data_IF_025355850209
#
_entry.id   IF_025355850209
#
_cell.length_a   1.000
_cell.length_b   1.000
_cell.length_c   1.000
_cell.angle_alpha   90.00
_cell.angle_beta   90.00
_cell.angle_gamma   90.00
#
_symmetry.space_group_name_H-M   'P 1'
#
loop_
_entity.id
_entity.type
_entity.pdbx_description
1 polymer ?
#
# COMPACT_ATOMS: atom_id res chain seq x y z
N UNK A 1 -25.53 80.19 -0.17
CA UNK A 1 -24.72 79.95 0.39
C UNK A 1 -23.81 78.37 0.08
N UNK A 2 -22.91 78.41 -0.37
CA UNK A 2 -22.76 77.30 -0.70
C UNK A 2 -22.25 75.71 0.04
N UNK A 3 -22.57 75.08 -0.16
CA UNK A 3 -20.92 73.38 -0.32
C UNK A 3 -21.69 72.56 0.11
N UNK A 4 -22.41 71.49 -0.70
CA UNK A 4 -22.41 70.30 -0.47
C UNK A 4 -20.72 69.61 -0.95
N UNK A 5 -20.35 68.87 0.13
CA UNK A 5 -19.08 68.25 0.26
C UNK A 5 -19.41 66.88 -0.53
N UNK A 6 -18.98 66.58 -1.67
CA UNK A 6 -18.75 65.09 -2.20
C UNK A 6 -17.68 64.22 -1.44
N UNK A 7 -17.73 63.30 -1.13
CA UNK A 7 -16.97 62.57 -0.34
C UNK A 7 -16.06 61.43 -1.68
N UNK A 8 -14.72 61.92 -1.59
CA UNK A 8 -13.93 61.53 -2.56
C UNK A 8 -14.28 59.76 -2.32
N UNK A 9 -14.26 58.96 -3.37
CA UNK A 9 -14.17 57.83 -3.69
C UNK A 9 -13.02 57.22 -3.05
N UNK A 10 -13.34 56.62 -1.86
CA UNK A 10 -12.49 55.47 -1.22
C UNK A 10 -11.87 53.83 -1.85
N UNK A 11 -12.59 53.94 -3.44
CA UNK A 11 -12.63 52.50 -3.87
C UNK A 11 -11.39 52.16 -4.90
N UNK A 12 -9.85 52.75 -4.44
CA UNK A 12 -8.68 52.68 -4.90
C UNK A 12 -7.88 51.88 -3.66
N UNK A 13 -8.34 52.44 -2.64
CA UNK A 13 -7.68 51.62 -1.00
C UNK A 13 -8.29 50.88 -1.17
N UNK A 14 -9.37 50.30 -0.80
CA UNK A 14 -9.90 48.80 -0.74
C UNK A 14 -9.62 48.47 -1.71
N UNK A 15 -9.90 48.35 -2.84
CA UNK A 15 -8.84 47.19 -4.30
C UNK A 15 -7.58 46.76 -3.70
N UNK A 16 -7.08 47.34 -3.11
CA UNK A 16 -5.49 47.14 -2.76
C UNK A 16 -5.34 46.25 -1.50
N UNK A 17 -6.54 46.52 -0.39
CA UNK A 17 -5.99 45.87 0.68
C UNK A 17 -6.92 44.79 0.64
N UNK A 18 -7.88 44.48 0.01
CA UNK A 18 -8.79 43.06 -0.37
C UNK A 18 -7.56 42.29 -1.37
N UNK A 19 -6.84 42.77 -2.54
CA UNK A 19 -5.51 42.21 -3.04
C UNK A 19 -4.80 41.37 -1.85
N UNK A 20 -4.31 42.41 -1.25
CA UNK A 20 -3.27 41.45 -0.18
C UNK A 20 -4.50 40.27 0.91
N UNK A 21 -5.53 41.02 0.67
CA UNK A 21 -6.16 39.92 1.77
C UNK A 21 -6.03 38.40 0.86
N UNK A 22 -7.02 38.91 -0.56
CA UNK A 22 -6.67 37.17 -0.96
C UNK A 22 -5.24 36.91 -1.10
N UNK A 23 -4.38 37.56 -1.56
CA UNK A 23 -3.10 36.67 -1.51
C UNK A 23 -2.94 35.96 -0.46
N UNK A 24 -2.58 36.34 0.74
CA UNK A 24 -2.92 36.06 2.13
C UNK A 24 -3.52 34.62 2.34
N UNK A 25 -4.65 34.69 2.10
CA UNK A 25 -5.46 33.45 1.61
C UNK A 25 -4.99 32.34 1.27
N UNK A 26 -4.78 32.74 -0.22
CA UNK A 26 -4.80 31.65 -1.55
C UNK A 26 -3.24 31.35 -0.56
N UNK A 27 -2.53 31.95 -0.55
CA UNK A 27 -0.99 31.54 -0.34
C UNK A 27 -0.97 30.24 1.19
N UNK A 28 -2.26 30.69 2.41
CA UNK A 28 -1.91 30.21 2.99
C UNK A 28 -3.03 28.45 2.78
N UNK A 29 -4.01 29.01 1.92
CA UNK A 29 -4.85 27.67 1.64
C UNK A 29 -3.93 26.85 0.23
N UNK A 30 -2.76 27.33 -0.29
CA UNK A 30 -1.38 26.74 -1.06
C UNK A 30 -0.95 25.57 -0.16
N UNK A 31 0.02 26.58 0.71
CA UNK A 31 0.52 25.55 2.24
C UNK A 31 0.10 24.62 2.55
N UNK A 32 -1.56 25.02 3.15
CA UNK A 32 -2.10 23.51 3.43
C UNK A 32 -2.38 22.49 2.58
N UNK A 33 -2.69 22.61 1.19
CA UNK A 33 -3.20 21.57 0.12
C UNK A 33 -1.60 21.06 0.04
N UNK A 34 -0.50 21.73 0.06
CA UNK A 34 0.66 21.51 -0.34
C UNK A 34 1.25 20.06 0.64
N UNK A 35 1.10 20.99 2.00
CA UNK A 35 0.85 19.41 3.43
C UNK A 35 0.20 18.34 3.35
N UNK A 36 -1.22 18.71 2.34
CA UNK A 36 -1.88 17.59 2.36
C UNK A 36 -1.38 16.54 1.46
N UNK A 37 -1.52 17.12 0.28
CA UNK A 37 -0.16 15.54 -0.53
C UNK A 37 0.72 15.52 -0.73
N UNK A 38 1.40 16.11 0.63
CA UNK A 38 2.90 15.00 1.31
C UNK A 38 2.45 13.74 2.39
N UNK A 39 1.46 14.52 2.89
CA UNK A 39 0.91 13.60 4.06
C UNK A 39 0.09 12.40 3.27
N UNK A 40 -0.60 12.73 1.96
CA UNK A 40 -1.48 11.76 1.68
C UNK A 40 0.01 10.51 0.73
N UNK A 41 0.58 10.95 0.54
CA UNK A 41 2.04 10.02 -0.25
C UNK A 41 2.48 9.73 0.92
N UNK A 42 2.77 10.26 1.84
CA UNK A 42 3.25 8.71 3.35
C UNK A 42 2.27 8.19 3.99
N UNK A 43 0.92 8.31 3.72
CA UNK A 43 -0.24 7.47 4.32
C UNK A 43 -0.06 6.40 3.26
N UNK A 44 -0.48 6.40 2.10
CA UNK A 44 -0.29 5.24 1.18
C UNK A 44 1.12 4.45 1.34
N UNK A 45 2.17 5.46 1.18
CA UNK A 45 3.48 4.51 1.38
C UNK A 45 3.35 3.36 3.34
N UNK A 46 2.83 4.10 4.01
CA UNK A 46 2.92 3.24 5.38
C UNK A 46 1.61 2.01 5.08
N UNK A 47 0.25 2.15 4.37
CA UNK A 47 -0.23 1.16 3.56
C UNK A 47 0.64 -0.09 3.18
N UNK A 48 1.53 0.52 2.05
CA UNK A 48 2.26 -0.74 1.07
C UNK A 48 2.89 -1.71 2.79
N UNK A 49 3.53 -0.70 3.38
CA UNK A 49 4.37 -1.68 4.40
C UNK A 49 4.07 -2.76 5.25
N UNK A 50 2.36 -2.28 5.41
CA UNK A 50 0.96 -3.17 6.36
C UNK A 50 0.71 -4.36 5.50
N UNK A 51 0.42 -4.17 4.61
CA UNK A 51 0.26 -5.41 3.25
C UNK A 51 1.58 -6.46 3.43
N UNK A 52 2.48 -5.93 2.79
CA UNK A 52 3.73 -6.88 3.16
C UNK A 52 4.09 -7.53 4.28
N UNK A 53 3.62 -6.84 5.20
CA UNK A 53 4.05 -7.56 6.85
C UNK A 53 3.38 -8.89 7.37
N UNK A 54 1.86 -8.67 6.57
CA UNK A 54 0.56 -9.35 6.92
C UNK A 54 0.77 -10.34 6.18
N UNK A 55 1.12 -10.28 4.47
CA UNK A 55 1.21 -11.29 4.18
C UNK A 55 2.49 -11.87 4.44
N UNK A 56 3.87 -11.39 4.79
CA UNK A 56 4.95 -11.98 5.60
C UNK A 56 4.77 -13.04 5.76
N UNK A 57 3.72 -12.87 7.13
CA UNK A 57 2.99 -13.75 8.46
C UNK A 57 2.31 -14.51 8.25
N UNK A 58 1.65 -14.76 6.59
CA UNK A 58 0.98 -15.76 6.45
C UNK A 58 2.05 -16.70 6.00
N UNK A 59 2.81 -16.39 4.60
CA UNK A 59 3.74 -17.00 4.16
C UNK A 59 4.23 -18.06 5.32
N UNK A 60 5.07 -17.15 6.55
CA UNK A 60 5.66 -17.87 7.75
C UNK A 60 5.05 -18.63 8.22
N UNK A 61 3.97 -18.70 8.64
CA UNK A 61 2.96 -19.27 9.16
C UNK A 61 2.95 -20.91 8.07
N UNK A 62 2.60 -20.82 7.15
CA UNK A 62 2.70 -21.55 6.08
C UNK A 62 3.56 -22.69 5.99
N UNK A 63 5.16 -21.73 5.87
CA UNK A 63 6.19 -22.73 5.74
C UNK A 63 6.40 -23.74 7.40
N UNK A 64 5.93 -22.95 8.42
CA UNK A 64 5.84 -23.69 9.75
C UNK A 64 5.51 -24.91 9.89
N UNK A 65 4.02 -24.77 9.06
CA UNK A 65 2.94 -25.80 9.27
C UNK A 65 3.46 -27.10 8.29
N UNK A 66 3.94 -26.58 7.59
CA UNK A 66 4.82 -27.34 6.53
C UNK A 66 5.59 -28.17 7.45
N UNK A 67 6.35 -27.55 7.81
CA UNK A 67 8.12 -28.22 8.69
C UNK A 67 7.14 -29.03 9.87
N UNK A 68 5.87 -28.60 10.77
CA UNK A 68 5.58 -29.72 11.60
C UNK A 68 4.95 -30.87 10.91
N UNK A 69 4.23 -30.74 9.68
CA UNK A 69 3.46 -31.22 8.85
C UNK A 69 4.85 -33.00 9.04
N UNK A 70 5.34 -32.67 7.83
CA UNK A 70 6.83 -33.30 7.98
C UNK A 70 7.12 -33.80 9.03
N UNK A 71 7.87 -33.12 10.03
CA UNK A 71 7.88 -33.81 11.25
C UNK A 71 7.40 -34.57 12.30
N UNK A 72 5.76 -34.59 12.03
CA UNK A 72 4.86 -35.23 12.61
C UNK A 72 4.70 -36.32 11.81
N UNK A 73 4.91 -35.89 10.23
CA UNK A 73 4.63 -37.58 9.43
C UNK A 73 6.29 -38.74 9.85
N UNK A 74 7.06 -38.14 9.98
CA UNK A 74 8.67 -38.32 10.28
C UNK A 74 8.20 -39.54 11.65
N UNK A 75 7.87 -38.58 12.69
CA UNK A 75 7.19 -39.41 14.34
C UNK A 75 5.90 -40.75 14.32
N UNK A 76 5.27 -40.67 13.22
CA UNK A 76 4.32 -41.68 12.70
C UNK A 76 5.54 -43.03 11.93
N UNK A 77 6.32 -42.55 11.04
CA UNK A 77 6.83 -43.53 10.26
C UNK A 77 7.89 -44.23 10.34
N UNK A 78 8.74 -43.35 11.41
CA UNK A 78 9.78 -44.32 12.01
C UNK A 78 9.70 -44.93 13.23
N UNK A 79 9.99 -45.76 13.70
CA UNK A 79 10.20 -46.96 14.93
C UNK A 79 11.77 -47.19 14.76
N UNK A 80 12.05 -45.82 15.51
CA UNK A 80 13.41 -45.94 16.75
C UNK A 80 14.59 -45.66 15.82
N UNK A 81 14.88 -44.44 14.86
CA UNK A 81 16.44 -43.69 14.66
C UNK A 81 16.01 -42.95 13.53
N UNK A 82 16.72 -41.71 14.50
CA UNK A 82 17.04 -40.14 13.96
C UNK A 82 17.83 -40.59 13.29
N UNK A 83 17.83 -40.00 11.99
CA UNK A 83 18.99 -39.79 10.78
C UNK A 83 18.98 -38.79 9.90
N UNK A 84 20.19 -38.17 9.76
CA UNK A 84 20.20 -37.24 7.90
C UNK A 84 19.92 -37.43 6.88
N UNK A 85 19.17 -39.21 6.48
CA UNK A 85 18.57 -39.48 5.03
C UNK A 85 17.27 -39.15 5.20
N UNK A 86 16.37 -38.70 6.39
CA UNK A 86 15.31 -38.16 6.44
C UNK A 86 14.78 -37.27 5.54
N UNK A 87 13.29 -37.29 5.61
CA UNK A 87 12.80 -35.92 4.47
C UNK A 87 13.27 -34.96 5.35
N UNK A 88 13.48 -34.45 6.49
CA UNK A 88 13.36 -32.99 7.03
C UNK A 88 15.01 -32.20 7.07
N UNK A 89 16.38 -33.67 6.31
CA UNK A 89 17.08 -33.51 6.18
C UNK A 89 17.76 -32.97 4.77
N UNK A 90 16.85 -32.89 4.28
CA UNK A 90 16.87 -32.81 3.02
C UNK A 90 17.05 -31.25 2.36
N UNK A 91 18.04 -30.66 1.54
CA UNK A 91 17.97 -29.31 1.17
C UNK A 91 16.94 -29.11 0.71
N UNK A 92 16.01 -27.80 1.16
CA UNK A 92 15.14 -27.29 0.59
C UNK A 92 15.28 -26.36 -0.45
N UNK A 93 14.77 -27.40 -1.92
CA UNK A 93 14.51 -26.14 -3.05
C UNK A 93 14.72 -24.76 -3.16
N UNK A 94 15.41 -23.66 -3.56
CA UNK A 94 15.29 -22.64 -3.80
C UNK A 94 13.29 -22.26 -3.86
N UNK A 95 12.43 -21.85 -3.14
CA UNK A 95 11.39 -21.16 -3.28
C UNK A 95 11.57 -20.09 -3.76
N UNK A 96 11.59 -19.79 -5.61
CA UNK A 96 11.12 -17.92 -5.33
C UNK A 96 9.48 -17.44 -5.42
N UNK A 97 9.53 -16.93 -4.76
CA UNK A 97 8.02 -16.49 -4.64
C UNK A 97 7.38 -15.85 -5.93
N UNK A 98 8.14 -15.12 -6.76
CA UNK A 98 7.99 -15.15 -8.29
C UNK A 98 7.53 -16.13 -8.69
N UNK A 99 8.39 -17.27 -9.12
CA UNK A 99 8.14 -18.19 -9.56
C UNK A 99 6.52 -18.98 -9.34
N UNK A 100 5.98 -18.70 -7.95
CA UNK A 100 4.72 -19.45 -7.48
C UNK A 100 3.78 -18.09 -7.64
N UNK A 101 3.82 -17.03 -7.88
CA UNK A 101 3.10 -15.74 -8.02
C UNK A 101 3.19 -15.82 -9.65
N UNK A 102 3.58 -16.49 -10.58
CA UNK A 102 3.98 -15.89 -12.01
C UNK A 102 3.44 -17.58 -12.63
N UNK A 103 3.00 -18.32 -11.75
CA UNK A 103 2.05 -20.17 -11.76
C UNK A 103 1.09 -19.70 -11.97
N UNK A 104 0.81 -18.98 -11.05
CA UNK A 104 -0.55 -18.65 -10.35
C UNK A 104 -1.26 -17.83 -11.47
N UNK A 105 -0.69 -16.58 -11.40
CA UNK A 105 -1.28 -15.87 -13.10
C UNK A 105 -1.17 -16.07 -14.43
N UNK A 106 -0.50 -17.22 -14.64
CA UNK A 106 -0.84 -17.93 -15.62
C UNK A 106 -1.49 -18.89 -15.92
N UNK A 107 -1.76 -19.83 -14.59
CA UNK A 107 -3.06 -20.50 -14.50
C UNK A 107 -4.36 -19.89 -14.50
N UNK A 108 -4.73 -18.31 -13.92
CA UNK A 108 -5.73 -17.58 -13.66
C UNK A 108 -5.60 -17.42 -15.07
N UNK A 109 -5.03 -16.92 -15.74
CA UNK A 109 -5.19 -16.28 -17.47
C UNK A 109 -5.24 -17.49 -18.26
N UNK A 110 -5.00 -18.85 -18.40
CA UNK A 110 -5.54 -19.42 -19.10
C UNK A 110 -6.78 -19.78 -18.69
N UNK A 111 -7.79 -19.73 -17.78
CA UNK A 111 -9.00 -20.06 -16.83
C UNK A 111 -10.49 -18.41 -17.32
N UNK A 112 -9.18 -17.17 -17.74
CA UNK A 112 -10.48 -15.77 -18.06
C UNK A 112 -10.57 -16.54 -19.64
N UNK A 113 -9.47 -17.44 -20.71
CA UNK A 113 -9.85 -17.45 -21.76
C UNK A 113 -10.98 -18.29 -22.42
N UNK A 114 -11.49 -19.02 -20.92
CA UNK A 114 -12.91 -19.61 -21.02
C UNK A 114 -14.14 -18.87 -20.45
N UNK A 115 -13.83 -18.20 -19.81
CA UNK A 115 -15.04 -16.87 -19.10
C UNK A 115 -16.27 -16.77 -20.50
N UNK A 116 -17.59 -17.32 -20.59
CA UNK A 116 -18.31 -16.72 -21.09
C UNK A 116 -18.75 -15.27 -21.50
N UNK A 117 -18.00 -14.42 -22.83
CA UNK A 117 -18.59 -13.16 -22.86
C UNK A 117 -20.29 -12.81 -22.51
N UNK A 118 -20.12 -12.40 -21.52
CA UNK A 118 -21.67 -11.68 -20.85
C UNK A 118 -21.34 -10.59 -21.75
N UNK A 119 -22.31 -10.32 -23.00
CA UNK A 119 -22.82 -9.28 -23.36
C UNK A 119 -24.26 -8.85 -22.08
#
# INVERSE_FOLDING_TARGET
MNTLKHPVSARGRQRGAALLMAMVIVTLVATLAASMVWQQWRATQVEGAERIRTQASWVLSGALDWARLILREDAKSTDKSDHLGEPWAIPLAEARLSTFLASDSNNNSSDADDAPEAF
#
